data_IF_714206198322
#
_entry.id   IF_714206198322
#
_cell.length_a   1.000
_cell.length_b   1.000
_cell.length_c   1.000
_cell.angle_alpha   90.00
_cell.angle_beta   90.00
_cell.angle_gamma   90.00
#
_symmetry.space_group_name_H-M   'P 1'
#
loop_
_entity.id
_entity.type
_entity.pdbx_description
1 polymer ?
#
# COMPACT_ATOMS: atom_id res chain seq x y z
N UNK A 1 61.64 6.07 29.95
CA UNK A 1 60.21 7.03 29.61
C UNK A 1 59.34 5.95 28.84
N UNK A 2 58.32 5.51 30.00
CA UNK A 2 57.83 4.50 29.09
C UNK A 2 56.04 4.39 28.50
N UNK A 3 55.85 5.66 27.51
CA UNK A 3 54.68 5.90 27.34
C UNK A 3 53.87 4.76 26.93
N UNK A 4 52.66 4.57 27.71
CA UNK A 4 52.27 2.89 27.58
C UNK A 4 50.76 3.53 27.17
N UNK A 5 50.77 3.25 25.44
CA UNK A 5 48.90 3.31 24.93
C UNK A 5 48.07 2.57 25.51
N UNK A 6 47.42 3.06 25.88
CA UNK A 6 46.23 2.79 26.60
C UNK A 6 45.05 2.65 25.20
N UNK A 7 44.75 1.45 25.01
CA UNK A 7 43.63 1.71 23.71
C UNK A 7 42.45 1.27 24.19
N UNK A 8 41.58 2.48 24.34
CA UNK A 8 40.39 2.62 24.38
C UNK A 8 39.66 1.67 23.13
N UNK A 9 38.73 0.25 23.30
CA UNK A 9 38.01 -0.63 22.71
C UNK A 9 36.56 0.34 22.83
N UNK A 10 36.12 1.37 21.67
CA UNK A 10 34.72 1.62 22.03
C UNK A 10 33.79 0.34 21.02
N UNK A 11 33.41 -0.58 21.65
CA UNK A 11 32.28 -1.64 21.37
C UNK A 11 30.97 -0.20 21.27
N UNK A 12 30.62 -0.33 20.05
CA UNK A 12 29.63 0.55 19.38
C UNK A 12 28.64 -0.81 19.19
N UNK A 13 27.69 -1.47 20.08
CA UNK A 13 26.55 -1.85 19.63
C UNK A 13 26.10 -1.60 19.41
N UNK A 14 25.81 -1.71 18.31
CA UNK A 14 24.43 -1.67 16.82
C UNK A 14 23.14 -2.31 17.61
N UNK A 15 22.73 -1.88 18.00
CA UNK A 15 20.89 -2.01 18.65
C UNK A 15 20.47 -2.04 17.72
N UNK A 16 19.69 -3.36 16.42
CA UNK A 16 19.09 -3.38 15.43
C UNK A 16 17.67 -3.05 16.68
N UNK A 17 16.90 -2.40 16.89
CA UNK A 17 15.72 -1.88 17.14
C UNK A 17 14.87 -2.28 15.54
N UNK A 18 14.48 -3.59 15.67
CA UNK A 18 13.60 -4.52 14.58
C UNK A 18 12.38 -3.73 14.90
N UNK A 19 11.66 -2.63 14.15
CA UNK A 19 10.86 -1.98 14.28
C UNK A 19 9.84 -3.01 13.41
N UNK A 20 9.29 -3.46 14.08
CA UNK A 20 7.85 -4.83 13.72
C UNK A 20 7.21 -3.57 12.92
N UNK A 21 7.30 -3.60 11.61
CA UNK A 21 6.87 -3.15 10.52
C UNK A 21 5.15 -3.59 9.97
N UNK A 22 4.70 -4.37 11.10
CA UNK A 22 3.41 -4.93 10.97
C UNK A 22 2.43 -4.38 12.32
N UNK A 23 2.94 -4.36 13.08
CA UNK A 23 1.74 -3.48 14.54
C UNK A 23 1.12 -2.41 13.87
N UNK A 24 -0.59 -2.90 13.53
CA UNK A 24 -1.07 -1.71 13.49
C UNK A 24 -1.34 -1.52 11.62
N UNK A 25 -1.11 -2.36 10.79
CA UNK A 25 -1.07 -1.73 9.23
C UNK A 25 -2.65 -1.59 9.34
N UNK A 26 -3.12 -0.52 8.19
CA UNK A 26 -4.50 -0.79 7.71
C UNK A 26 -4.32 -1.16 6.32
N UNK A 27 -5.40 -2.13 5.93
CA UNK A 27 -5.95 -2.72 4.40
C UNK A 27 -6.93 -2.16 3.78
N UNK A 28 -7.06 -1.97 2.89
CA UNK A 28 -8.25 -1.22 2.04
C UNK A 28 -8.04 -2.36 1.12
N UNK A 29 -9.27 -3.54 1.42
CA UNK A 29 -8.92 -4.70 0.09
C UNK A 29 -10.39 -4.13 -1.07
N UNK A 30 -10.32 -4.43 -2.41
CA UNK A 30 -11.35 -3.93 -3.09
C UNK A 30 -11.46 -5.52 -4.25
N UNK A 31 -12.88 -5.86 -4.26
CA UNK A 31 -12.58 -7.46 -5.31
C UNK A 31 -13.56 -6.77 -6.45
N UNK A 32 -13.04 -6.82 -7.75
CA UNK A 32 -13.06 -6.74 -8.86
C UNK A 32 -13.44 -7.59 -9.86
N UNK A 33 -13.80 -6.93 -11.24
CA UNK A 33 -13.62 -7.65 -12.31
C UNK A 33 -13.44 -6.43 -13.53
N UNK A 34 -12.57 -7.13 -14.47
CA UNK A 34 -12.44 -6.34 -15.55
C UNK A 34 -13.84 -6.36 -16.28
N UNK A 35 -13.68 -5.11 -17.01
CA UNK A 35 -14.96 -5.03 -18.33
C UNK A 35 -14.81 -5.40 -19.35
N UNK A 36 -15.64 -5.72 -20.45
CA UNK A 36 -15.57 -6.55 -21.77
C UNK A 36 -14.23 -5.63 -22.55
N UNK A 37 -13.56 -6.36 -22.97
CA UNK A 37 -12.57 -6.23 -23.43
C UNK A 37 -10.64 -5.44 -23.02
N UNK A 38 -11.03 -5.20 -21.64
CA UNK A 38 -10.02 -4.58 -20.93
C UNK A 38 -8.91 -5.71 -20.51
N UNK A 39 -8.05 -5.45 -20.38
CA UNK A 39 -6.79 -6.83 -19.68
C UNK A 39 -6.30 -5.97 -18.02
N UNK A 40 -5.44 -6.69 -17.43
CA UNK A 40 -5.22 -6.49 -16.20
C UNK A 40 -4.19 -5.50 -16.59
N UNK A 41 -3.63 -5.07 -17.41
CA UNK A 41 -2.29 -3.90 -17.63
C UNK A 41 -3.08 -2.91 -17.30
N UNK A 42 -4.28 -2.83 -18.48
CA UNK A 42 -5.30 -1.36 -18.10
C UNK A 42 -5.35 -0.93 -17.00
N UNK A 43 -5.63 -2.17 -15.95
CA UNK A 43 -6.09 -1.56 -14.33
C UNK A 43 -4.95 -1.58 -13.76
N UNK A 44 -3.43 -1.90 -13.35
CA UNK A 44 -3.06 -2.07 -13.18
C UNK A 44 -2.48 -0.72 -13.31
N UNK A 45 -2.37 0.17 -14.84
CA UNK A 45 -1.80 1.05 -15.53
C UNK A 45 -2.64 2.24 -14.75
N UNK A 46 -4.20 2.08 -14.66
CA UNK A 46 -4.42 3.07 -13.72
C UNK A 46 -4.29 3.23 -12.51
N UNK A 47 -4.41 1.92 -11.56
CA UNK A 47 -3.60 1.67 -10.32
C UNK A 47 -2.21 2.54 -9.69
N UNK A 48 -1.33 2.44 -10.98
CA UNK A 48 -0.26 2.96 -11.05
C UNK A 48 -0.47 4.02 -10.76
N UNK A 49 -1.20 5.24 -11.66
CA UNK A 49 -1.42 6.84 -11.70
C UNK A 49 -2.33 6.95 -10.51
N UNK A 50 -3.15 6.22 -9.78
CA UNK A 50 -3.38 6.14 -7.76
C UNK A 50 -2.61 6.39 -7.32
N UNK A 51 -1.79 5.33 -6.96
CA UNK A 51 -0.79 5.15 -6.21
C UNK A 51 0.17 6.60 -6.66
N UNK A 52 0.62 6.72 -7.44
CA UNK A 52 1.35 8.34 -7.48
C UNK A 52 0.71 9.53 -7.06
N UNK A 53 -0.66 9.43 -7.09
CA UNK A 53 -1.11 10.79 -6.85
C UNK A 53 -1.13 10.33 -5.52
N UNK A 54 -1.58 9.44 -5.03
CA UNK A 54 -1.51 9.36 -3.22
C UNK A 54 -0.37 9.36 -2.70
N UNK A 55 1.01 9.23 -3.45
CA UNK A 55 2.21 9.20 -2.90
C UNK A 55 2.63 10.38 -2.42
N UNK A 56 2.25 11.17 -3.29
CA UNK A 56 2.55 12.78 -3.93
C UNK A 56 1.42 13.55 -2.56
N UNK A 57 0.56 13.12 -2.29
CA UNK A 57 -0.45 13.90 -1.78
C UNK A 57 -0.52 13.76 -0.28
N UNK A 58 -0.49 12.36 -0.05
CA UNK A 58 -0.53 11.90 1.08
C UNK A 58 0.58 11.46 2.13
N UNK A 59 1.20 10.29 1.08
CA UNK A 59 2.25 9.35 1.93
C UNK A 59 2.82 8.16 0.95
N UNK A 60 4.44 8.74 0.90
CA UNK A 60 5.12 7.75 -0.05
C UNK A 60 5.28 6.35 0.73
N UNK A 61 4.47 6.16 1.73
CA UNK A 61 4.40 5.05 2.49
C UNK A 61 3.32 4.05 2.37
N UNK A 62 1.85 4.56 1.54
CA UNK A 62 1.09 3.96 1.09
C UNK A 62 1.67 3.04 0.05
N UNK A 63 0.98 1.31 0.23
CA UNK A 63 1.55 1.04 -1.04
C UNK A 63 0.49 0.07 -1.55
N UNK A 64 0.21 -0.24 -3.10
CA UNK A 64 -0.55 -0.90 -3.41
C UNK A 64 -0.02 -2.17 -4.09
N UNK A 65 -0.96 -2.87 -4.18
CA UNK A 65 -0.91 -4.59 -3.91
C UNK A 65 -2.07 -5.22 -5.24
N UNK A 66 -1.56 -5.11 -6.23
CA UNK A 66 -2.43 -6.60 -7.42
C UNK A 66 -2.63 -7.88 -7.50
N UNK A 67 -4.07 -8.75 -6.99
CA UNK A 67 -3.86 -9.51 -7.03
C UNK A 67 -4.36 -10.43 -7.68
N UNK A 68 -4.11 -11.56 -8.55
CA UNK A 68 -4.99 -12.11 -9.15
C UNK A 68 -5.09 -13.71 -8.32
N UNK A 69 -6.61 -13.98 -9.17
CA UNK A 69 -6.81 -15.16 -8.43
C UNK A 69 -6.09 -16.98 -8.68
N UNK A 70 -5.72 -17.17 -8.09
CA UNK A 70 -4.55 -18.60 -8.65
C UNK A 70 -5.39 -20.03 -8.74
N UNK A 71 -6.75 -19.79 -7.90
CA UNK A 71 -7.10 -21.08 -7.71
C UNK A 71 -8.78 -20.45 -7.59
N UNK A 72 -9.96 -20.72 -8.10
CA UNK A 72 -11.20 -20.10 -7.86
C UNK A 72 -11.39 -19.46 -9.34
N UNK A 73 -12.69 -18.48 -9.28
CA UNK A 73 -12.43 -17.55 -10.22
C UNK A 73 -11.95 -16.91 -10.36
N UNK A 74 -10.96 -17.12 -11.61
CA UNK A 74 -9.84 -16.22 -12.65
C UNK A 74 -10.27 -15.16 -13.11
N UNK A 75 -11.66 -14.58 -13.13
CA UNK A 75 -12.41 -13.35 -13.59
C UNK A 75 -12.14 -12.51 -12.70
N UNK A 76 -12.14 -12.44 -11.44
CA UNK A 76 -12.17 -11.65 -10.33
C UNK A 76 -11.08 -11.39 -10.31
N UNK A 77 -10.29 -9.93 -9.82
CA UNK A 77 -9.02 -9.64 -9.40
C UNK A 77 -9.54 -8.88 -8.05
N UNK A 78 -8.36 -8.81 -7.29
CA UNK A 78 -8.28 -7.58 -6.01
C UNK A 78 -7.14 -6.67 -6.02
N UNK A 79 -7.66 -5.34 -5.20
CA UNK A 79 -6.62 -4.16 -4.96
C UNK A 79 -6.48 -4.66 -3.51
N UNK A 80 -4.97 -4.28 -2.92
CA UNK A 80 -4.81 -4.33 -1.79
C UNK A 80 -3.84 -3.25 -1.17
N UNK A 81 -4.48 -2.23 -0.74
CA UNK A 81 -3.88 -0.90 -0.85
C UNK A 81 -3.39 -1.03 0.89
N UNK A 82 -2.18 -1.03 1.26
CA UNK A 82 -1.89 -0.67 2.68
C UNK A 82 -1.57 0.59 3.21
N UNK A 83 -1.53 1.14 4.54
CA UNK A 83 -1.50 2.31 4.77
C UNK A 83 -1.05 2.00 5.91
N UNK A 84 0.28 2.92 6.60
CA UNK A 84 1.09 2.72 8.07
C UNK A 84 0.10 3.16 9.59
N UNK A 85 -1.02 3.70 8.88
CA UNK A 85 -2.10 3.81 10.33
C UNK A 85 -3.44 4.05 9.20
N UNK A 86 -4.53 4.55 10.25
CA UNK A 86 -5.87 4.79 10.14
C UNK A 86 -6.17 6.16 9.94
N UNK A 87 -5.43 6.97 10.48
CA UNK A 87 -5.19 8.10 10.14
C UNK A 87 -5.18 8.64 8.63
N UNK A 88 -3.43 7.91 7.93
CA UNK A 88 -3.07 8.01 6.93
C UNK A 88 -4.27 7.33 5.66
N UNK A 89 -5.18 6.41 5.89
CA UNK A 89 -6.12 5.66 5.51
C UNK A 89 -6.83 7.43 5.43
N UNK A 90 -7.75 7.90 6.44
CA UNK A 90 -8.79 8.72 6.42
C UNK A 90 -8.32 10.41 5.51
N UNK A 91 -6.54 10.45 5.75
CA UNK A 91 -6.33 11.28 5.13
C UNK A 91 -6.20 11.07 3.03
N UNK A 92 -6.14 9.95 3.30
CA UNK A 92 -6.12 9.35 2.03
C UNK A 92 -7.72 9.76 1.51
N UNK A 93 -8.84 9.34 2.02
CA UNK A 93 -10.15 9.32 1.67
C UNK A 93 -10.63 11.07 1.75
N UNK A 94 -9.85 12.17 2.23
CA UNK A 94 -9.94 13.33 2.24
C UNK A 94 -9.56 13.77 0.55
N UNK A 95 -8.24 13.50 0.26
CA UNK A 95 -7.47 13.65 -0.73
C UNK A 95 -8.21 13.30 -2.41
N UNK A 96 -9.29 12.02 -1.90
CA UNK A 96 -9.69 11.42 -3.10
C UNK A 96 -10.88 12.72 -3.68
N UNK A 97 -11.21 13.31 -2.59
CA UNK A 97 -12.42 14.48 -2.91
C UNK A 97 -12.20 15.36 -4.03
N UNK A 98 -10.73 15.24 -4.58
CA UNK A 98 -10.06 16.58 -5.07
C UNK A 98 -10.34 15.94 -7.27
N UNK A 99 -10.56 16.87 -7.65
CA UNK A 99 -10.78 16.77 -9.21
C UNK A 99 -9.86 15.40 -9.88
N UNK A 100 -8.49 15.65 -9.69
CA UNK A 100 -7.58 14.76 -10.17
C UNK A 100 -7.38 13.86 -9.73
N UNK A 101 -8.42 13.43 -8.67
CA UNK A 101 -9.07 12.16 -7.69
C UNK A 101 -10.05 11.62 -8.84
N UNK A 102 -11.05 12.62 -8.60
CA UNK A 102 -12.32 12.06 -9.86
C UNK A 102 -11.52 11.37 -11.18
N UNK A 103 -10.82 12.06 -11.57
CA UNK A 103 -10.51 12.31 -12.92
C UNK A 103 -9.33 10.39 -12.81
N UNK A 104 -9.04 9.90 -12.27
CA UNK A 104 -8.60 8.80 -11.58
C UNK A 104 -9.43 7.59 -11.07
N UNK A 105 -10.19 8.13 -10.36
CA UNK A 105 -11.77 7.35 -10.30
C UNK A 105 -12.47 6.65 -11.58
N UNK A 106 -12.66 8.46 -12.16
CA UNK A 106 -13.23 7.61 -13.63
C UNK A 106 -12.34 6.33 -14.70
N UNK A 107 -11.18 6.86 -14.71
CA UNK A 107 -10.20 5.53 -15.50
C UNK A 107 -10.70 4.38 -14.70
N UNK A 108 -11.29 4.06 -13.64
CA UNK A 108 -10.98 2.89 -13.11
C UNK A 108 -12.11 2.62 -13.04
N UNK A 109 -13.39 3.02 -13.29
CA UNK A 109 -14.59 2.61 -13.54
C UNK A 109 -14.40 2.34 -15.05
N UNK A 110 -13.65 2.85 -16.28
CA UNK A 110 -13.57 2.14 -17.61
C UNK A 110 -13.20 1.29 -17.46
N UNK A 111 -12.13 0.41 -16.80
CA UNK A 111 -11.85 -0.47 -17.41
C UNK A 111 -12.00 -1.59 -16.07
N UNK A 112 -12.71 -1.68 -15.22
CA UNK A 112 -13.10 -2.40 -14.02
C UNK A 112 -14.50 -2.20 -13.70
N UNK A 113 -15.13 -2.92 -12.88
CA UNK A 113 -16.14 -2.70 -11.91
C UNK A 113 -15.73 -3.47 -10.48
N UNK A 114 -15.73 -2.66 -9.17
CA UNK A 114 -15.46 -3.18 -7.94
C UNK A 114 -17.03 -3.10 -7.30
N UNK A 115 -17.22 -5.06 -6.80
CA UNK A 115 -18.40 -5.17 -6.24
C UNK A 115 -18.04 -5.10 -4.54
N UNK A 116 -17.41 -5.02 -4.16
CA UNK A 116 -16.71 -5.30 -2.86
C UNK A 116 -15.63 -4.41 -2.21
N UNK A 117 -15.56 -3.74 -0.96
CA UNK A 117 -14.47 -3.36 -0.51
C UNK A 117 -14.39 -3.34 0.72
N UNK A 118 -13.24 -3.52 1.80
CA UNK A 118 -13.28 -4.14 3.31
C UNK A 118 -11.73 -3.30 3.59
N UNK A 119 -12.08 -2.53 4.58
CA UNK A 119 -10.98 -2.38 5.48
C UNK A 119 -10.42 -3.16 6.55
N UNK A 120 -9.51 -3.43 6.38
CA UNK A 120 -8.88 -4.23 7.69
C UNK A 120 -7.86 -3.48 8.71
N UNK A 121 -7.93 -4.00 9.81
CA UNK A 121 -6.83 -3.56 10.83
C UNK A 121 -6.09 -5.23 10.89
N UNK A 122 -4.67 -5.22 10.17
CA UNK A 122 -4.12 -6.42 10.60
C UNK A 122 -3.47 -6.50 11.94
N UNK A 123 -3.07 -7.69 12.33
CA UNK A 123 -2.89 -7.86 13.58
C UNK A 123 -1.79 -9.03 14.00
N UNK A 124 -0.33 -9.12 14.16
CA UNK A 124 0.33 -10.18 14.27
C UNK A 124 -0.42 -11.82 15.22
N UNK A 125 -0.69 -12.90 14.33
CA UNK A 125 -0.47 -13.73 15.81
C UNK A 125 0.70 -13.91 16.30
N UNK A 126 0.34 -14.46 18.16
CA UNK A 126 0.73 -14.67 19.00
C UNK A 126 1.36 -15.89 19.25
#
# INVERSE_FOLDING_TARGET
MKIRLLSVLVAVTFTFLSNSIFADSIVATYTCKLKEGKKKEDVQAVNSKWLKYVNENVSKDIISSFGSAVVGNQDIFMFADTYPDLETWAKTQTALDSEAASEIDGMFEDVSHCSENRLWKLEPTK
#
